data_IF_166918983146
#
_entry.id   IF_166918983146
#
_cell.length_a   1.000
_cell.length_b   1.000
_cell.length_c   1.000
_cell.angle_alpha   90.00
_cell.angle_beta   90.00
_cell.angle_gamma   90.00
#
_symmetry.space_group_name_H-M   'P 1'
#
loop_
_entity.id
_entity.type
_entity.pdbx_description
1 polymer ?
#
# COMPACT_ATOMS: atom_id res chain seq x y z
N UNK A 1 18.22 -10.59 -7.95
CA UNK A 1 18.78 -9.99 -7.42
C UNK A 1 18.00 -8.47 -7.51
N UNK A 2 17.15 -8.30 -6.31
CA UNK A 2 16.41 -7.24 -6.19
C UNK A 2 15.66 -7.76 -5.64
N UNK A 3 14.64 -8.44 -5.28
CA UNK A 3 13.70 -9.51 -3.87
C UNK A 3 14.38 -9.11 -2.68
N UNK A 4 15.52 -8.99 -2.50
CA UNK A 4 16.69 -8.65 -1.13
C UNK A 4 16.36 -7.80 -0.46
N UNK A 5 16.69 -6.73 -1.48
CA UNK A 5 16.57 -4.98 -1.23
C UNK A 5 15.09 -4.35 -0.88
N UNK A 6 14.04 -5.52 -1.74
CA UNK A 6 12.41 -4.71 -1.59
C UNK A 6 11.82 -5.41 -0.59
N UNK A 7 12.20 -7.07 -0.06
CA UNK A 7 12.58 -7.03 1.29
C UNK A 7 13.00 -6.38 2.63
N UNK A 8 14.33 -5.51 2.14
CA UNK A 8 14.78 -5.48 3.07
C UNK A 8 14.25 -3.59 3.55
N UNK A 9 14.13 -3.12 2.72
CA UNK A 9 13.29 -1.89 2.50
C UNK A 9 11.42 -1.99 3.02
N UNK A 10 10.69 -3.23 2.91
CA UNK A 10 9.36 -3.17 3.39
C UNK A 10 9.81 -3.81 4.80
N UNK A 11 10.76 -4.33 5.33
CA UNK A 11 10.98 -4.23 6.84
C UNK A 11 11.41 -3.68 7.60
N UNK A 12 12.04 -2.41 7.57
CA UNK A 12 12.15 -0.98 7.35
C UNK A 12 11.49 -0.32 7.81
N UNK A 13 9.90 -0.11 6.72
CA UNK A 13 9.14 0.68 6.59
C UNK A 13 8.35 0.64 7.94
N UNK A 14 8.00 1.68 8.62
CA UNK A 14 7.35 1.99 10.15
C UNK A 14 5.72 2.17 9.40
N UNK A 15 5.27 1.99 10.60
CA UNK A 15 3.50 2.95 10.31
C UNK A 15 3.64 3.88 10.24
N UNK A 16 4.61 5.04 11.03
CA UNK A 16 4.83 6.31 10.86
C UNK A 16 5.14 6.47 8.85
N UNK A 17 5.74 5.80 8.38
CA UNK A 17 6.44 6.08 7.26
C UNK A 17 4.89 5.66 5.78
N UNK A 18 4.56 5.04 6.57
CA UNK A 18 3.19 4.75 5.39
C UNK A 18 2.26 5.73 6.19
N UNK A 19 2.10 6.62 7.31
CA UNK A 19 0.98 7.60 7.48
C UNK A 19 1.92 8.76 6.72
N UNK A 20 2.88 8.91 7.07
CA UNK A 20 3.46 10.33 6.58
C UNK A 20 3.21 10.19 5.01
N UNK A 21 3.09 8.94 4.18
CA UNK A 21 3.04 8.77 2.40
C UNK A 21 1.44 8.71 2.13
N UNK A 22 0.70 8.61 3.03
CA UNK A 22 -0.63 9.12 2.95
C UNK A 22 -1.17 9.86 3.49
N UNK A 23 -0.49 10.98 4.22
CA UNK A 23 -0.86 12.28 4.64
C UNK A 23 -0.53 13.06 3.11
N UNK A 24 0.72 13.16 2.86
CA UNK A 24 1.86 13.57 1.36
C UNK A 24 0.73 13.61 0.20
N UNK A 25 -0.34 11.93 0.13
CA UNK A 25 -1.37 12.15 -0.92
C UNK A 25 -2.35 12.69 -0.67
N UNK A 26 -2.43 13.26 0.39
CA UNK A 26 -3.72 13.86 1.41
C UNK A 26 -4.79 12.44 1.63
N UNK A 27 -4.52 11.45 2.39
CA UNK A 27 -5.10 10.30 2.56
C UNK A 27 -4.80 10.85 3.83
N UNK A 28 -6.12 10.73 4.61
CA UNK A 28 -5.81 10.42 6.34
C UNK A 28 -5.98 9.25 6.51
N UNK A 29 -5.43 8.34 7.16
CA UNK A 29 -5.57 7.16 7.45
C UNK A 29 -5.86 7.15 8.98
N UNK A 30 -6.81 6.23 9.30
CA UNK A 30 -6.79 5.97 11.02
C UNK A 30 -5.73 4.73 10.87
N UNK A 31 -5.59 4.74 12.54
CA UNK A 31 -4.70 3.53 13.32
C UNK A 31 -4.87 2.48 12.77
N UNK A 32 -6.39 2.52 12.80
CA UNK A 32 -6.71 0.82 12.17
C UNK A 32 -5.67 0.10 11.04
N UNK A 33 -6.08 1.25 10.48
CA UNK A 33 -6.40 0.23 8.59
C UNK A 33 -4.56 0.98 8.68
N UNK A 34 -3.97 1.89 9.12
CA UNK A 34 -2.22 2.08 9.42
C UNK A 34 -1.66 0.53 9.76
N UNK A 35 -2.32 0.05 10.52
CA UNK A 35 -2.09 -1.41 11.17
C UNK A 35 -2.13 -2.63 10.39
N UNK A 36 -3.47 -2.72 9.26
CA UNK A 36 -4.03 -3.00 8.47
C UNK A 36 -2.82 -3.22 7.04
N UNK A 37 -2.56 -2.17 6.81
CA UNK A 37 -1.97 -1.76 5.39
C UNK A 37 -0.61 -2.22 5.55
N UNK A 38 0.05 -1.63 6.69
CA UNK A 38 1.65 -2.39 7.53
C UNK A 38 1.65 -3.63 7.81
N UNK A 39 0.73 -4.30 7.98
CA UNK A 39 0.77 -5.95 8.18
C UNK A 39 0.39 -6.79 6.82
N UNK A 40 -0.38 -5.99 5.65
CA UNK A 40 -0.37 -6.36 4.36
C UNK A 40 0.56 -6.02 3.83
N UNK A 41 1.40 -5.14 3.34
CA UNK A 41 2.50 -4.61 3.03
C UNK A 41 3.54 -5.77 3.41
N UNK A 42 3.76 -5.75 4.83
CA UNK A 42 4.84 -6.94 5.15
C UNK A 42 4.54 -8.52 4.50
N UNK A 43 3.28 -9.04 4.56
CA UNK A 43 2.48 -10.27 3.90
C UNK A 43 2.66 -10.35 2.58
N UNK A 44 2.13 -9.47 1.80
CA UNK A 44 2.16 -9.70 0.83
C UNK A 44 2.75 -8.78 -0.35
N UNK A 45 3.62 -7.99 0.01
CA UNK A 45 4.66 -7.13 -1.07
C UNK A 45 5.31 -7.87 -2.27
N UNK A 46 5.41 -9.26 -1.81
CA UNK A 46 5.70 -9.93 -3.15
C UNK A 46 4.97 -10.30 -3.80
N UNK A 47 3.39 -10.55 -3.62
CA UNK A 47 2.70 -11.18 -4.52
C UNK A 47 2.07 -9.43 -5.22
N UNK A 48 2.29 -8.33 -4.58
CA UNK A 48 2.16 -6.67 -5.40
C UNK A 48 2.89 -6.32 -6.41
N UNK A 49 3.92 -7.21 -6.22
CA UNK A 49 5.24 -6.02 -6.99
C UNK A 49 5.55 -7.89 -8.16
N UNK A 50 5.34 -8.93 -7.69
CA UNK A 50 5.80 -10.15 -9.04
C UNK A 50 4.35 -10.78 -9.64
N UNK A 51 3.17 -10.77 -8.85
CA UNK A 51 1.66 -11.02 -8.93
C UNK A 51 0.88 -10.23 -8.93
N UNK A 52 -0.59 -10.89 -8.96
CA UNK A 52 -1.43 -9.90 -9.46
C UNK A 52 -1.99 -9.44 -8.08
N UNK A 53 -1.89 -7.94 -7.74
CA UNK A 53 -2.65 -7.41 -6.71
C UNK A 53 -3.89 -7.04 -6.27
N UNK A 54 -4.26 -7.67 -7.13
CA UNK A 54 -6.04 -7.21 -7.72
C UNK A 54 -6.96 -8.06 -6.47
N UNK A 55 -6.78 -8.84 -5.88
CA UNK A 55 -7.28 -9.69 -4.76
C UNK A 55 -7.16 -8.84 -3.53
N UNK A 56 -5.80 -8.47 -2.99
CA UNK A 56 -5.62 -7.68 -2.10
C UNK A 56 -6.48 -6.57 -2.21
N UNK A 57 -5.72 -5.41 -3.37
CA UNK A 57 -6.46 -4.25 -3.33
C UNK A 57 -8.07 -4.45 -3.07
N UNK A 58 -8.70 -5.52 -3.67
CA UNK A 58 -10.21 -5.87 -3.35
C UNK A 58 -10.02 -6.27 -1.45
N UNK A 59 -9.62 -6.99 -0.99
CA UNK A 59 -9.79 -6.96 0.16
C UNK A 59 -9.28 -5.81 1.34
N UNK A 60 -8.40 -5.34 0.56
CA UNK A 60 -7.92 -3.89 1.42
C UNK A 60 -9.18 -2.90 1.42
N UNK A 61 -9.90 -3.19 0.14
CA UNK A 61 -11.39 -2.51 -0.38
C UNK A 61 -12.21 -2.29 0.91
N UNK A 62 -12.26 -4.10 1.26
CA UNK A 62 -13.48 -4.44 2.39
C UNK A 62 -13.24 -3.85 3.80
N UNK A 63 -11.66 -3.91 3.79
CA UNK A 63 -11.13 -3.17 5.22
C UNK A 63 -10.74 -1.88 5.18
N UNK A 64 -11.15 -1.07 4.84
CA UNK A 64 -10.86 0.22 4.59
C UNK A 64 -11.93 1.00 3.98
N UNK A 65 -11.49 2.57 4.46
CA UNK A 65 -13.41 3.38 4.01
C UNK A 65 -12.54 3.86 2.68
N UNK A 66 -14.19 3.63 1.86
CA UNK A 66 -14.54 4.24 0.74
C UNK A 66 -13.55 5.14 0.36
N UNK A 67 -13.54 6.55 0.94
CA UNK A 67 -12.45 7.20 1.50
C UNK A 67 -11.06 7.25 0.70
N UNK A 68 -10.72 6.57 1.94
CA UNK A 68 -9.02 5.93 1.43
C UNK A 68 -9.18 4.91 0.40
N UNK A 69 -9.80 3.94 0.15
CA UNK A 69 -9.48 2.89 -1.27
C UNK A 69 -10.12 3.92 -2.31
N UNK A 70 -10.60 5.07 -2.35
CA UNK A 70 -10.43 5.43 -3.65
C UNK A 70 -9.44 6.28 -3.86
N UNK A 71 -8.26 7.31 -2.96
CA UNK A 71 -7.66 7.66 -2.73
C UNK A 71 -6.31 6.63 -3.38
N UNK A 72 -6.68 5.77 -2.74
CA UNK A 72 -5.11 4.29 -3.43
C UNK A 72 -5.36 3.82 -4.33
N UNK A 73 -6.61 3.71 -4.89
CA UNK A 73 -7.26 3.61 -6.70
C UNK A 73 -6.30 4.78 -7.15
N UNK A 74 -6.98 5.89 -7.08
CA UNK A 74 -6.05 7.42 -7.84
C UNK A 74 -4.46 7.18 -7.80
N UNK A 75 -3.74 6.88 -6.83
CA UNK A 75 -2.30 6.64 -6.45
C UNK A 75 -2.30 5.47 -7.40
N UNK A 76 -2.75 4.54 -7.74
CA UNK A 76 -1.94 2.93 -8.19
C UNK A 76 -2.63 3.92 -9.90
N UNK A 77 -3.33 4.01 -10.08
CA UNK A 77 -3.87 4.76 -11.22
C UNK A 77 -2.78 5.82 -12.09
N UNK A 78 -2.15 6.62 -11.00
CA UNK A 78 -1.19 7.66 -11.39
C UNK A 78 -0.28 7.40 -11.43
N UNK A 79 0.49 6.27 -10.52
CA UNK A 79 1.50 5.61 -10.81
C UNK A 79 1.63 4.58 -11.82
N UNK A 80 0.87 3.73 -11.89
CA UNK A 80 0.43 3.01 -13.75
C UNK A 80 0.70 3.91 -14.66
N UNK A 81 0.14 4.74 -14.50
CA UNK A 81 -0.19 5.99 -15.94
C UNK A 81 1.39 6.42 -16.02
N UNK A 82 1.96 6.89 -15.08
CA UNK A 82 3.43 7.27 -15.01
C UNK A 82 4.76 6.59 -15.43
N UNK A 83 4.21 5.74 -15.30
CA UNK A 83 5.14 4.12 -16.08
C UNK A 83 4.44 3.96 -17.69
N UNK A 84 3.90 5.23 -18.18
CA UNK A 84 3.59 4.61 -19.52
C UNK A 84 4.00 5.48 -20.93
#
# INVERSE_FOLDING_TARGET
MNDFLLQTYIQKIEKTDINNFAKKQGITLEENELDIIHIYLKKHWRTFYYGNPKEILEELKTKLSDDTYNKIEQLYRQFKDNFN
#
